data_IF_476039304412
#
_entry.id   IF_476039304412
#
_cell.length_a   1.000
_cell.length_b   1.000
_cell.length_c   1.000
_cell.angle_alpha   90.00
_cell.angle_beta   90.00
_cell.angle_gamma   90.00
#
_symmetry.space_group_name_H-M   'P 1'
#
loop_
_entity.id
_entity.type
_entity.pdbx_description
1 polymer ?
#
# COMPACT_ATOMS: atom_id res chain seq x y z
N UNK A 1 -5.78 23.90 -9.59
CA UNK A 1 -5.31 24.34 -10.57
C UNK A 1 -4.61 23.48 -11.12
N UNK A 2 -3.68 22.69 -10.28
CA UNK A 2 -2.55 21.16 -10.10
C UNK A 2 -3.14 20.33 -11.21
N UNK A 3 -4.39 19.52 -10.84
CA UNK A 3 -4.98 18.74 -12.05
C UNK A 3 -5.51 19.34 -13.52
N UNK A 4 -5.60 20.70 -13.69
CA UNK A 4 -5.64 21.41 -14.93
C UNK A 4 -4.42 21.32 -15.53
N UNK A 5 -3.37 21.17 -14.93
CA UNK A 5 -1.70 21.33 -15.87
C UNK A 5 -1.36 19.49 -16.45
N UNK A 6 -2.13 18.90 -15.32
CA UNK A 6 -1.77 17.43 -15.56
C UNK A 6 -3.06 17.20 -17.20
N UNK A 7 -4.17 17.50 -17.03
CA UNK A 7 -5.07 17.20 -18.01
C UNK A 7 -4.87 17.82 -19.43
N UNK A 8 -4.04 19.04 -19.25
CA UNK A 8 -3.50 19.53 -21.02
C UNK A 8 -2.26 18.99 -21.29
N UNK A 9 -1.38 18.58 -20.43
CA UNK A 9 -0.05 17.44 -20.76
C UNK A 9 -0.62 15.83 -21.16
N UNK A 10 -1.94 15.32 -20.95
CA UNK A 10 -2.47 13.85 -21.34
C UNK A 10 -3.30 14.52 -22.45
N UNK A 11 -4.10 15.68 -22.81
CA UNK A 11 -4.01 15.83 -24.19
C UNK A 11 -3.13 16.06 -25.25
N UNK A 12 -1.90 16.40 -24.78
CA UNK A 12 -1.28 16.51 -26.04
C UNK A 12 -0.56 15.47 -26.45
N UNK A 13 -0.03 14.25 -24.82
CA UNK A 13 0.64 12.65 -25.19
C UNK A 13 -0.09 12.19 -25.78
N UNK A 14 -1.99 12.11 -25.90
CA UNK A 14 -2.39 10.87 -25.88
C UNK A 14 -3.16 11.47 -27.23
N UNK A 15 -2.49 12.18 -28.16
CA UNK A 15 -3.02 13.08 -29.35
C UNK A 15 -3.32 12.16 -30.46
N UNK A 16 -2.61 11.52 -30.68
CA UNK A 16 -1.93 10.57 -31.66
C UNK A 16 -2.27 9.03 -31.62
N UNK A 17 -3.35 8.73 -30.21
CA UNK A 17 -3.39 7.73 -30.08
C UNK A 17 -4.80 7.12 -31.08
N UNK A 18 -4.74 5.87 -31.70
CA UNK A 18 -5.90 5.46 -32.67
C UNK A 18 -7.19 5.82 -32.05
N UNK A 19 -7.41 5.58 -31.12
CA UNK A 19 -8.42 5.93 -29.83
C UNK A 19 -8.01 7.00 -28.90
N UNK A 20 -8.59 7.92 -29.42
CA UNK A 20 -8.32 9.24 -28.34
C UNK A 20 -9.15 9.40 -27.64
N UNK A 21 -8.59 9.25 -26.35
CA UNK A 21 -9.53 9.29 -25.03
C UNK A 21 -10.29 10.64 -25.07
N UNK A 22 -11.89 10.48 -24.68
CA UNK A 22 -12.32 11.69 -24.59
C UNK A 22 -12.13 12.61 -23.23
N UNK A 23 -12.24 13.95 -23.27
CA UNK A 23 -11.94 14.50 -22.48
C UNK A 23 -12.38 14.62 -21.25
N UNK A 24 -13.68 13.77 -21.31
CA UNK A 24 -14.68 13.57 -20.08
C UNK A 24 -13.66 12.33 -18.84
N UNK A 25 -13.17 11.33 -20.15
CA UNK A 25 -12.51 10.07 -19.63
C UNK A 25 -11.11 10.80 -18.84
N UNK A 26 -10.47 11.78 -19.32
CA UNK A 26 -9.23 12.32 -19.20
C UNK A 26 -9.37 12.72 -17.61
N UNK A 27 -10.53 13.09 -17.45
CA UNK A 27 -10.88 14.13 -16.51
C UNK A 27 -11.29 13.13 -15.30
N UNK A 28 -12.08 11.97 -15.53
CA UNK A 28 -11.92 10.77 -14.60
C UNK A 28 -11.06 10.66 -14.35
N UNK A 29 -10.16 9.96 -15.33
CA UNK A 29 -8.70 9.53 -14.86
C UNK A 29 -8.08 10.54 -13.92
N UNK A 30 -8.15 11.74 -13.73
CA UNK A 30 -7.25 12.73 -12.75
C UNK A 30 -8.16 12.84 -11.32
N UNK A 31 -9.34 12.68 -11.55
CA UNK A 31 -9.95 12.67 -10.29
C UNK A 31 -9.77 11.28 -9.96
N UNK A 32 -10.61 10.07 -10.30
CA UNK A 32 -9.69 8.65 -9.73
C UNK A 32 -8.70 8.59 -9.09
N UNK A 33 -7.67 9.23 -9.68
CA UNK A 33 -6.15 9.18 -9.52
C UNK A 33 -5.59 10.05 -8.05
N UNK A 34 -6.50 11.10 -8.44
CA UNK A 34 -6.22 11.76 -6.43
C UNK A 34 -7.17 11.25 -5.55
N UNK A 35 -8.05 10.40 -6.00
CA UNK A 35 -9.07 9.93 -4.86
C UNK A 35 -8.11 8.57 -4.42
N UNK A 36 -7.41 7.74 -5.69
CA UNK A 36 -6.82 6.29 -5.34
C UNK A 36 -5.05 6.83 -4.48
N UNK A 37 -4.82 7.98 -4.63
CA UNK A 37 -3.46 8.64 -3.87
C UNK A 37 -4.25 8.82 -2.43
N UNK A 38 -5.44 9.69 -2.26
CA UNK A 38 -5.98 9.97 -1.34
C UNK A 38 -5.79 9.08 0.01
N UNK A 39 -6.41 8.07 -0.64
CA UNK A 39 -7.41 6.59 0.39
C UNK A 39 -5.96 5.53 0.54
N UNK A 40 -4.65 6.20 -0.23
CA UNK A 40 -3.73 5.57 -0.34
C UNK A 40 -3.19 5.76 1.03
N UNK A 41 -2.32 7.18 1.11
CA UNK A 41 -2.10 8.09 2.08
C UNK A 41 -2.94 7.94 3.34
N UNK A 42 -3.91 7.82 3.73
CA UNK A 42 -4.80 7.64 5.09
C UNK A 42 -4.91 6.29 5.21
N UNK A 43 -4.25 4.97 5.10
CA UNK A 43 -3.82 3.74 5.38
C UNK A 43 -3.13 3.96 6.35
N UNK A 44 -3.38 3.20 7.43
CA UNK A 44 -2.57 2.51 8.50
C UNK A 44 -1.29 2.07 8.06
N UNK A 45 -0.52 2.37 8.21
CA UNK A 45 1.07 2.15 7.59
C UNK A 45 1.25 0.41 8.08
N UNK A 46 1.23 -0.29 6.43
CA UNK A 46 1.74 -1.69 6.51
C UNK A 46 2.77 -1.86 7.46
N UNK A 47 2.62 -2.53 8.78
CA UNK A 47 3.70 -2.71 9.52
C UNK A 47 4.49 -4.54 8.77
N UNK A 48 6.69 -4.38 8.56
CA UNK A 48 6.79 -5.31 7.62
C UNK A 48 6.71 -6.52 8.74
N UNK A 49 6.55 -7.32 8.08
CA UNK A 49 6.44 -8.87 8.65
C UNK A 49 7.75 -9.36 10.15
N UNK A 50 9.12 -8.37 10.23
CA UNK A 50 9.19 -8.67 11.36
C UNK A 50 9.05 -8.06 12.29
N UNK A 51 8.43 -6.77 11.89
CA UNK A 51 7.72 -5.80 13.17
C UNK A 51 6.48 -6.77 13.53
N UNK A 52 5.71 -6.93 12.59
CA UNK A 52 4.72 -7.67 13.12
C UNK A 52 4.63 -9.06 13.74
N UNK A 53 6.00 -10.00 13.58
CA UNK A 53 6.18 -11.05 14.64
C UNK A 53 6.53 -10.54 15.80
N UNK A 54 7.33 -9.24 16.14
CA UNK A 54 8.03 -8.54 17.05
C UNK A 54 6.80 -8.14 17.98
N UNK A 55 6.07 -7.30 17.21
CA UNK A 55 4.14 -7.06 17.85
C UNK A 55 3.55 -8.24 18.72
N UNK A 56 3.77 -9.34 17.51
CA UNK A 56 2.57 -10.12 18.08
C UNK A 56 3.30 -11.05 19.49
N UNK A 57 4.54 -11.13 19.21
CA UNK A 57 5.44 -11.58 20.49
C UNK A 57 5.46 -10.74 21.60
N UNK A 58 5.30 -9.39 21.83
CA UNK A 58 4.96 -8.78 22.79
C UNK A 58 3.53 -8.83 23.17
N UNK A 59 2.50 -9.14 22.52
CA UNK A 59 1.21 -8.90 23.01
C UNK A 59 1.16 -10.20 23.11
N UNK A 60 1.31 -11.47 22.90
CA UNK A 60 1.73 -13.01 23.63
C UNK A 60 2.45 -12.84 25.14
N UNK A 61 3.27 -12.26 25.38
CA UNK A 61 4.09 -11.64 26.55
C UNK A 61 3.12 -11.30 27.27
N UNK A 62 2.43 -9.75 26.56
CA UNK A 62 1.28 -9.45 27.37
C UNK A 62 0.21 -10.27 27.99
N UNK A 63 -0.69 -11.33 27.32
CA UNK A 63 -1.42 -11.65 27.69
C UNK A 63 -1.13 -13.09 28.36
N UNK A 64 0.43 -13.30 28.54
CA UNK A 64 0.72 -15.03 29.22
C UNK A 64 1.03 -13.77 30.91
N UNK A 65 1.35 -12.41 30.98
CA UNK A 65 1.45 -12.02 32.02
C UNK A 65 0.03 -11.64 32.62
N UNK A 66 -1.09 -11.04 32.18
CA UNK A 66 -2.51 -10.89 32.15
C UNK A 66 -3.12 -12.50 33.21
N UNK A 67 -2.74 -13.37 32.27
CA UNK A 67 -3.11 -14.71 32.89
C UNK A 67 -2.80 -15.10 34.03
N UNK A 68 -1.09 -14.69 34.23
CA UNK A 68 -0.75 -14.86 35.51
C UNK A 68 -0.87 -14.27 36.15
N UNK A 69 -1.34 -12.89 36.20
CA UNK A 69 -2.29 -12.19 37.15
C UNK A 69 -3.51 -12.48 37.96
N UNK A 70 -4.24 -12.70 36.37
CA UNK A 70 -5.32 -13.49 36.99
C UNK A 70 -5.75 -14.86 37.75
N UNK A 71 -4.82 -15.28 37.25
CA UNK A 71 -4.70 -16.40 38.10
C UNK A 71 -3.99 -16.19 39.52
N UNK A 72 -3.21 -15.76 39.68
CA UNK A 72 -2.99 -15.51 40.90
C UNK A 72 -3.59 -14.32 42.01
N UNK A 73 -4.75 -13.62 41.56
CA UNK A 73 -5.85 -13.02 41.77
C UNK A 73 -7.47 -13.89 42.04
N UNK A 74 -7.46 -14.84 40.92
CA UNK A 74 -8.25 -16.26 41.42
C UNK A 74 -7.63 -17.15 42.43
N UNK A 75 -6.70 -16.88 42.67
CA UNK A 75 -6.46 -17.98 43.61
C UNK A 75 -6.03 -17.18 45.43
N UNK A 76 -6.61 -15.73 44.99
CA UNK A 76 -6.04 -15.07 46.04
C UNK A 76 -8.21 -14.56 46.56
N UNK A 77 -8.73 -15.36 45.92
CA UNK A 77 -10.45 -15.52 46.36
C UNK A 77 -10.65 -13.98 45.61
N UNK A 78 -10.67 -13.35 44.76
CA UNK A 78 -10.84 -12.21 44.45
C UNK A 78 -12.68 -11.85 43.93
N UNK A 79 -13.18 -13.29 44.07
CA UNK A 79 -14.44 -13.52 43.91
C UNK A 79 -15.45 -12.67 45.18
N UNK A 80 -14.58 -12.96 46.26
CA UNK A 80 -15.02 -11.91 47.58
C UNK A 80 -14.90 -10.37 47.06
N UNK A 81 -13.95 -10.36 46.62
CA UNK A 81 -13.63 -8.78 46.43
C UNK A 81 -14.59 -8.24 45.79
N UNK A 82 -14.51 -8.72 44.63
CA UNK A 82 -16.29 -8.11 43.28
C UNK A 82 -17.34 -8.65 44.02
N UNK A 83 -17.28 -9.75 44.41
CA UNK A 83 -19.03 -10.07 45.28
C UNK A 83 -18.99 -8.78 46.31
N UNK A 84 -17.91 -8.24 46.79
CA UNK A 84 -17.82 -7.27 47.75
C UNK A 84 -18.26 -5.79 47.43
N UNK A 85 -17.84 -5.56 45.79
CA UNK A 85 -17.37 -4.00 45.61
C UNK A 85 -19.32 -3.84 45.62
N UNK A 86 -20.07 -4.20 45.49
CA UNK A 86 -21.53 -3.52 45.20
C UNK A 86 -21.82 -3.57 43.75
N UNK A 87 -21.06 -3.62 42.80
CA UNK A 87 -21.12 -3.25 41.48
C UNK A 87 -21.56 -3.67 40.33
N UNK A 88 -22.28 -5.36 40.38
CA UNK A 88 -22.16 -5.96 39.51
C UNK A 88 -23.66 -7.17 40.22
N UNK A 89 -24.29 -6.97 39.30
CA UNK A 89 -25.85 -7.58 39.59
C UNK A 89 -25.52 -9.13 38.70
N UNK A 90 -24.34 -9.15 37.87
CA UNK A 90 -24.70 -10.11 36.81
C UNK A 90 -22.80 -10.74 37.70
N UNK A 91 -22.60 -10.87 38.52
CA UNK A 91 -21.60 -11.92 39.14
C UNK A 91 -21.53 -13.10 39.31
N UNK A 92 -22.26 -13.96 38.53
CA UNK A 92 -22.35 -15.25 38.31
C UNK A 92 -21.64 -15.80 36.84
N UNK A 93 -21.11 -14.73 36.18
CA UNK A 93 -20.47 -14.96 34.95
C UNK A 93 -18.94 -14.93 35.20
N UNK A 94 -18.17 -14.30 36.61
CA UNK A 94 -16.87 -14.08 36.49
C UNK A 94 -16.21 -15.34 36.61
N UNK A 95 -16.49 -16.42 35.64
CA UNK A 95 -16.04 -17.46 35.77
C UNK A 95 -14.36 -17.29 34.93
N UNK A 96 -13.53 -16.65 36.07
CA UNK A 96 -11.99 -16.40 36.16
C UNK A 96 -10.86 -17.49 35.58
N UNK A 97 -10.96 -19.11 35.92
CA UNK A 97 -10.88 -20.03 34.81
C UNK A 97 -11.04 -20.22 33.57
N UNK A 98 -12.30 -19.80 33.10
CA UNK A 98 -12.70 -19.69 31.57
C UNK A 98 -11.76 -18.22 30.94
N UNK A 99 -11.40 -17.46 31.52
CA UNK A 99 -11.14 -15.96 31.23
C UNK A 99 -9.53 -16.16 30.83
N UNK A 100 -8.79 -17.17 32.07
CA UNK A 100 -7.30 -17.27 32.02
C UNK A 100 -7.24 -18.07 30.91
N UNK A 101 -8.32 -19.15 30.38
CA UNK A 101 -7.88 -20.09 29.17
C UNK A 101 -7.97 -19.66 28.34
N UNK A 102 -8.84 -18.48 28.09
CA UNK A 102 -9.16 -17.71 26.89
C UNK A 102 -7.80 -16.64 26.40
N UNK A 103 -7.32 -16.34 27.36
CA UNK A 103 -5.92 -15.18 27.39
C UNK A 103 -4.67 -16.21 27.12
N UNK A 104 -4.76 -17.43 27.74
CA UNK A 104 -3.40 -18.16 27.22
C UNK A 104 -3.48 -18.87 25.71
N UNK A 105 -5.22 -19.19 25.10
CA UNK A 105 -5.38 -19.24 23.88
C UNK A 105 -4.70 -18.16 23.14
N UNK A 106 -4.98 -17.05 23.10
CA UNK A 106 -4.62 -15.91 22.53
C UNK A 106 -3.30 -15.85 22.56
N UNK A 107 -2.66 -15.88 24.00
CA UNK A 107 -1.23 -15.84 23.40
C UNK A 107 -0.58 -16.67 22.69
N UNK A 108 -1.19 -18.33 22.27
CA UNK A 108 -0.47 -18.99 22.33
C UNK A 108 -0.54 -19.01 20.36
N UNK A 109 -1.87 -18.30 20.10
CA UNK A 109 -2.52 -18.02 18.74
C UNK A 109 -1.59 -16.93 18.14
N UNK A 110 -1.28 -15.86 18.94
CA UNK A 110 0.08 -14.56 18.98
C UNK A 110 0.83 -15.16 18.19
N UNK A 111 1.86 -16.10 19.46
CA UNK A 111 3.01 -16.81 18.95
C UNK A 111 3.04 -17.49 17.40
N UNK A 112 2.02 -18.51 17.23
CA UNK A 112 1.59 -19.06 16.03
C UNK A 112 1.55 -18.10 14.67
N UNK A 113 0.60 -17.06 14.58
CA UNK A 113 0.90 -16.20 13.88
C UNK A 113 2.46 -15.54 14.18
N UNK A 114 3.17 -14.99 14.47
CA UNK A 114 4.67 -14.69 15.01
C UNK A 114 5.45 -15.49 14.45
N UNK A 115 5.51 -16.70 14.16
CA UNK A 115 5.97 -17.39 13.45
C UNK A 115 6.03 -17.56 12.09
N UNK A 116 4.40 -17.80 11.92
CA UNK A 116 4.04 -17.14 10.52
C UNK A 116 4.67 -16.05 9.75
N UNK A 117 4.36 -14.92 10.62
CA UNK A 117 5.33 -13.50 9.75
C UNK A 117 6.35 -13.82 9.90
N UNK A 118 7.80 -14.49 10.69
CA UNK A 118 9.00 -14.63 10.77
C UNK A 118 9.42 -15.66 9.45
N UNK A 119 8.42 -16.06 9.06
CA UNK A 119 8.46 -17.67 8.12
C UNK A 119 8.59 -16.65 6.58
N UNK A 120 7.67 -15.40 6.87
CA UNK A 120 7.75 -14.74 5.66
C UNK A 120 8.62 -13.85 5.09
N UNK A 121 9.32 -13.37 7.06
CA UNK A 121 10.61 -12.68 6.56
C UNK A 121 11.78 -13.40 5.76
N UNK A 122 11.70 -14.40 5.48
CA UNK A 122 12.92 -15.33 4.55
C UNK A 122 14.22 -14.75 4.15
N UNK A 123 13.95 -13.64 3.51
CA UNK A 123 15.08 -12.70 2.81
C UNK A 123 15.79 -11.79 3.77
N UNK A 124 17.27 -11.57 3.51
CA UNK A 124 17.87 -10.67 4.33
C UNK A 124 17.73 -9.62 4.14
N UNK A 125 16.88 -9.26 2.35
CA UNK A 125 16.49 -8.02 2.05
C UNK A 125 15.53 -7.85 2.98
N UNK A 126 14.29 -8.62 3.19
CA UNK A 126 13.07 -8.53 4.53
C UNK A 126 13.73 -7.93 5.63
N UNK A 127 14.95 -8.34 6.40
CA UNK A 127 15.55 -8.05 7.53
C UNK A 127 16.26 -6.68 7.80
N UNK A 128 16.87 -5.98 6.15
CA UNK A 128 17.41 -5.09 6.14
C UNK A 128 17.20 -3.86 5.56
N UNK A 129 15.72 -3.44 5.33
CA UNK A 129 15.14 -2.46 5.08
C UNK A 129 14.50 -2.44 3.27
N UNK A 130 14.51 -4.01 2.42
CA UNK A 130 13.81 -3.84 1.34
C UNK A 130 12.67 -4.92 1.54
N UNK A 131 11.47 -4.14 1.35
CA UNK A 131 10.53 -4.28 0.24
C UNK A 131 9.16 -3.50 0.71
N UNK A 132 9.02 -2.61 1.92
CA UNK A 132 7.57 -2.53 2.32
C UNK A 132 7.26 -1.26 1.88
N UNK A 133 8.29 -0.29 1.65
CA UNK A 133 8.02 1.09 0.92
C UNK A 133 8.04 0.93 -0.76
N UNK A 134 8.72 -0.08 -0.95
CA UNK A 134 8.82 -0.87 -2.51
C UNK A 134 7.35 -1.34 -2.83
N UNK A 135 6.99 -1.95 -1.59
CA UNK A 135 5.33 -2.58 -2.40
C UNK A 135 4.25 -1.90 -1.39
N UNK A 136 4.39 -1.06 -1.08
CA UNK A 136 3.04 0.16 -0.74
C UNK A 136 3.65 1.29 -2.17
N UNK A 137 4.61 1.36 -2.50
CA UNK A 137 4.96 2.08 -4.21
C UNK A 137 4.77 0.93 -5.37
N UNK A 138 4.66 -0.02 -5.28
CA UNK A 138 4.52 -1.21 -6.11
C UNK A 138 2.65 -1.28 -6.15
N UNK A 139 2.17 -1.78 -5.05
CA UNK A 139 0.56 -1.43 -4.68
C UNK A 139 0.19 -0.19 -5.44
N UNK A 140 0.22 0.75 -5.42
CA UNK A 140 -0.24 1.84 -5.51
C UNK A 140 0.03 2.39 -7.19
N UNK A 141 1.21 2.56 -7.43
CA UNK A 141 1.29 2.19 -9.18
C UNK A 141 0.64 0.66 -9.81
N UNK A 142 0.27 0.12 -9.59
CA UNK A 142 -0.06 -1.49 -9.87
C UNK A 142 -1.98 -0.68 -10.03
N UNK A 143 -2.18 0.18 -9.43
CA UNK A 143 -3.40 0.56 -9.40
C UNK A 143 -3.63 1.74 -9.68
N UNK A 144 -3.07 2.59 -9.88
CA UNK A 144 -2.26 3.81 -10.57
C UNK A 144 -3.05 3.42 -12.34
N UNK A 145 -1.83 2.32 -13.08
CA UNK A 145 -1.76 1.48 -14.21
C UNK A 145 -3.38 0.90 -14.44
N UNK A 146 -3.98 0.18 -13.18
CA UNK A 146 -5.50 -0.47 -13.76
C UNK A 146 -6.61 0.79 -13.91
N UNK A 147 -6.32 1.95 -13.06
CA UNK A 147 -6.88 2.95 -13.44
C UNK A 147 -6.44 3.58 -14.75
N UNK A 148 -5.81 3.33 -15.13
CA UNK A 148 -5.12 4.52 -16.40
C UNK A 148 -5.78 3.62 -17.68
N UNK A 149 -5.60 2.07 -17.57
CA UNK A 149 -6.21 0.99 -18.77
C UNK A 149 -7.76 1.28 -18.49
N UNK A 150 -8.17 1.02 -17.89
CA UNK A 150 -9.57 0.88 -17.79
C UNK A 150 -10.39 1.99 -18.12
N UNK A 151 -10.28 3.28 -17.21
CA UNK A 151 -10.53 4.33 -17.95
C UNK A 151 -10.79 5.13 -19.78
N UNK A 152 -9.08 4.42 -19.82
CA UNK A 152 -8.70 4.62 -20.95
C UNK A 152 -8.82 3.80 -22.38
N UNK A 153 -9.29 2.77 -21.53
CA UNK A 153 -8.94 1.75 -23.18
C UNK A 153 -7.83 1.54 -23.22
N UNK A 154 -6.48 2.35 -23.16
CA UNK A 154 -5.35 2.14 -23.21
C UNK A 154 -4.05 1.08 -23.17
N UNK A 155 -3.75 0.13 -23.33
CA UNK A 155 -2.82 -0.52 -22.90
C UNK A 155 -1.79 -0.25 -21.89
N UNK A 156 -0.77 -0.01 -20.92
CA UNK A 156 -0.07 0.82 -20.09
C UNK A 156 1.07 0.20 -20.86
N UNK A 157 2.10 1.12 -21.21
CA UNK A 157 3.22 0.56 -21.38
C UNK A 157 4.61 1.61 -20.92
N UNK A 158 5.35 1.28 -20.70
CA UNK A 158 7.27 1.72 -20.75
C UNK A 158 7.82 2.08 -21.99
N UNK A 159 7.50 4.27 -22.34
CA UNK A 159 8.36 4.00 -23.54
C UNK A 159 9.28 4.83 -23.25
N UNK A 160 10.76 4.03 -23.93
CA UNK A 160 11.99 5.28 -23.72
C UNK A 160 12.54 5.71 -24.69
N UNK A 161 12.85 7.09 -25.06
CA UNK A 161 13.66 7.46 -25.88
C UNK A 161 14.89 6.36 -26.39
N UNK A 162 15.16 5.70 -27.47
CA UNK A 162 16.74 4.88 -28.02
C UNK A 162 17.97 5.98 -27.87
N UNK A 163 17.93 7.43 -28.39
CA UNK A 163 19.17 8.26 -28.28
C UNK A 163 19.25 8.77 -26.81
N UNK A 164 18.28 9.65 -26.35
CA UNK A 164 18.10 10.58 -24.87
C UNK A 164 18.54 9.57 -23.87
N UNK A 165 17.53 7.97 -23.76
CA UNK A 165 17.29 7.38 -22.50
C UNK A 165 16.37 8.30 -21.59
N UNK A 166 15.98 9.00 -21.94
CA UNK A 166 15.83 10.09 -21.33
C UNK A 166 13.91 10.52 -21.11
N UNK A 167 13.51 10.41 -22.36
CA UNK A 167 12.24 10.83 -22.89
C UNK A 167 11.28 9.48 -22.24
N UNK A 168 10.32 9.95 -21.23
CA UNK A 168 8.82 8.90 -20.70
C UNK A 168 7.77 9.14 -21.44
N UNK A 169 6.96 8.97 -22.32
CA UNK A 169 5.69 8.98 -22.81
C UNK A 169 4.53 7.99 -21.99
N UNK A 170 3.17 8.14 -22.28
CA UNK A 170 2.29 7.22 -22.07
C UNK A 170 2.10 7.22 -20.40
N UNK A 171 1.61 5.84 -20.00
CA UNK A 171 1.77 5.48 -18.43
C UNK A 171 2.00 5.96 -17.85
N UNK A 172 3.83 5.97 -17.93
CA UNK A 172 5.28 5.90 -17.06
C UNK A 172 5.04 6.97 -16.70
N UNK A 173 5.18 8.32 -17.70
CA UNK A 173 4.98 9.83 -17.54
C UNK A 173 4.00 9.91 -16.70
N UNK A 174 2.91 9.50 -17.13
CA UNK A 174 1.56 9.61 -16.01
C UNK A 174 1.92 9.49 -15.01
N UNK A 175 2.54 8.25 -14.59
CA UNK A 175 2.60 8.02 -12.74
C UNK A 175 2.96 9.14 -11.88
N UNK A 176 4.60 9.44 -12.79
CA UNK A 176 5.40 10.06 -12.37
C UNK A 176 4.57 11.59 -12.34
N UNK A 177 3.81 12.25 -12.85
CA UNK A 177 3.31 13.76 -13.17
C UNK A 177 2.52 13.36 -11.74
N UNK A 178 1.43 12.08 -11.63
CA UNK A 178 0.36 11.84 -10.75
C UNK A 178 0.79 11.61 -9.24
N UNK A 179 1.99 11.38 -9.31
CA UNK A 179 2.63 11.01 -7.85
C UNK A 179 3.20 12.42 -7.67
N UNK A 180 4.20 13.18 -8.48
CA UNK A 180 4.46 14.29 -8.30
C UNK A 180 3.68 15.48 -7.92
N UNK A 181 2.28 15.71 -8.32
CA UNK A 181 1.27 16.36 -7.65
C UNK A 181 0.77 15.84 -6.54
N UNK A 182 0.32 15.05 -6.68
CA UNK A 182 -0.52 14.47 -5.18
C UNK A 182 0.37 13.68 -4.39
N UNK A 183 1.08 13.42 -4.39
CA UNK A 183 1.91 12.47 -3.48
C UNK A 183 2.97 13.93 -2.32
N UNK A 184 2.81 13.91 -1.15
CA UNK A 184 3.44 14.43 -0.33
C UNK A 184 5.04 14.66 -0.79
N UNK A 185 5.46 15.52 -1.00
CA UNK A 185 7.05 15.44 -0.94
C UNK A 185 7.56 15.00 0.10
N UNK A 186 8.65 13.91 -0.19
CA UNK A 186 9.52 13.38 0.54
C UNK A 186 9.61 11.86 1.21
N UNK A 187 8.78 11.32 0.49
CA UNK A 187 8.75 9.68 0.74
C UNK A 187 9.28 8.46 -0.05
N UNK A 188 9.37 8.75 -1.19
CA UNK A 188 9.76 8.23 -2.24
C UNK A 188 11.05 8.49 -3.47
N UNK A 189 12.08 7.79 -3.55
CA UNK A 189 13.09 8.20 -4.73
C UNK A 189 12.65 8.01 -5.79
N UNK A 190 12.83 9.16 -6.67
CA UNK A 190 12.15 8.83 -8.10
C UNK A 190 12.53 7.65 -9.35
N UNK A 191 14.14 7.55 -8.69
CA UNK A 191 15.31 5.83 -9.03
C UNK A 191 14.00 4.35 -8.64
N UNK A 192 13.20 4.48 -7.56
CA UNK A 192 12.67 3.65 -7.21
C UNK A 192 10.93 3.72 -7.92
N UNK A 193 10.92 4.76 -8.49
CA UNK A 193 9.21 4.68 -8.69
C UNK A 193 9.69 4.32 -10.55
N UNK A 194 10.92 4.58 -11.18
CA UNK A 194 11.37 4.03 -12.15
C UNK A 194 11.53 2.07 -12.23
N UNK A 195 11.89 2.05 -11.57
CA UNK A 195 12.78 0.51 -11.38
C UNK A 195 11.41 -0.22 -11.20
N UNK A 196 10.09 0.17 -10.42
CA UNK A 196 8.82 0.16 -9.93
C UNK A 196 8.32 -0.25 -11.63
N UNK A 197 7.84 1.16 -12.28
CA UNK A 197 7.00 1.01 -13.60
C UNK A 197 7.75 -0.16 -14.64
N UNK A 198 8.92 0.53 -14.50
CA UNK A 198 9.85 -0.94 -15.69
C UNK A 198 9.58 -2.06 -15.32
N UNK A 199 9.34 -2.58 -14.05
CA UNK A 199 9.13 -4.12 -13.55
C UNK A 199 7.65 -4.57 -14.15
N UNK A 200 6.68 -3.32 -14.36
CA UNK A 200 5.28 -3.93 -13.91
C UNK A 200 4.88 -3.43 -15.42
N UNK A 201 5.36 -3.35 -15.97
CA UNK A 201 5.34 -2.76 -17.72
C UNK A 201 5.93 -3.16 -18.43
N UNK A 202 5.65 -4.02 -20.03
CA UNK A 202 6.26 -4.05 -21.04
C UNK A 202 6.95 -2.89 -21.58
N UNK A 203 8.29 -3.19 -22.39
CA UNK A 203 9.11 -1.90 -22.54
C UNK A 203 8.60 -1.43 -24.37
N UNK A 204 8.54 -0.58 -24.71
CA UNK A 204 8.78 -0.22 -25.97
C UNK A 204 9.63 0.41 -26.33
N UNK A 205 10.44 0.59 -27.44
CA UNK A 205 11.26 1.71 -27.43
C UNK A 205 10.48 2.48 -28.51
N UNK A 206 10.87 3.90 -28.76
CA UNK A 206 9.75 5.09 -29.11
C UNK A 206 10.86 5.40 -30.69
N UNK A 207 9.73 5.16 -31.93
CA UNK A 207 9.82 4.68 -33.24
C UNK A 207 9.79 6.56 -33.17
N UNK A 208 11.07 7.12 -33.94
CA UNK A 208 10.63 8.63 -34.13
C UNK A 208 9.53 8.86 -35.65
N UNK A 209 8.91 8.97 -35.11
CA UNK A 209 7.96 9.67 -36.58
C UNK A 209 8.43 11.24 -36.83
N UNK A 210 9.47 10.94 -37.98
CA UNK A 210 9.74 11.97 -38.88
C UNK A 210 8.54 12.60 -39.37
N UNK A 211 8.22 13.48 -39.60
CA UNK A 211 6.71 13.59 -40.40
C UNK A 211 7.48 14.00 -41.53
N UNK A 212 6.51 13.37 -42.97
CA UNK A 212 6.95 13.79 -44.13
C UNK A 212 7.62 15.77 -44.21
N UNK A 213 8.59 15.62 -44.82
CA UNK A 213 9.48 16.51 -45.45
C UNK A 213 8.24 17.66 -46.11
N UNK A 214 7.54 18.96 -45.63
CA UNK A 214 6.99 19.76 -46.51
C UNK A 214 7.40 19.87 -47.75
N UNK A 215 6.82 19.33 -48.41
CA UNK A 215 7.25 19.71 -49.93
C UNK A 215 6.56 20.98 -50.25
N UNK A 216 7.66 21.64 -50.52
CA UNK A 216 7.66 22.77 -50.83
C UNK A 216 7.24 23.34 -52.61
N UNK A 217 6.09 23.72 -52.85
CA UNK A 217 5.84 24.16 -54.02
C UNK A 217 6.23 25.84 -54.28
#
# INVERSE_FOLDING_TARGET
MQGQRLLEWLKHDLRDVEHRPSSEALTELIEDTRRIITLYLERPEKLRPSMVANELNKLAKGLEKAAKAAEKLGKQGLLLIVAASETNLDASDLDMPRHILYLQRMAVWSRKAAEVADQQSQSARSHKGGSTPDQNLRELITLLLVAYQEILGIKPSHTIDPDTGLVERGASAFIKQALGLYWPEHTFKHRLIDETVRRSLLVRELEYFDPPPLSSS
#
